data_IF_759710815647
#
_entry.id   IF_759710815647
#
_cell.length_a   1.000
_cell.length_b   1.000
_cell.length_c   1.000
_cell.angle_alpha   90.00
_cell.angle_beta   90.00
_cell.angle_gamma   90.00
#
_symmetry.space_group_name_H-M   'P 1'
#
loop_
_entity.id
_entity.type
_entity.pdbx_description
1 polymer ?
#
# COMPACT_ATOMS: atom_id res chain seq x y z
N UNK A 1 32.77 -0.70 -1.47
CA UNK A 1 32.41 -1.76 -0.39
C UNK A 1 31.16 -1.06 0.38
N UNK A 2 31.39 -0.34 1.44
CA UNK A 2 30.82 0.54 2.42
C UNK A 2 29.26 1.07 2.07
N UNK A 3 29.44 2.02 0.75
CA UNK A 3 28.67 2.81 0.37
C UNK A 3 27.20 2.03 -0.66
N UNK A 4 27.99 0.64 -1.29
CA UNK A 4 26.94 -0.61 -1.94
C UNK A 4 26.43 -1.13 -0.70
N UNK A 5 26.95 -1.49 0.59
CA UNK A 5 26.30 -2.13 1.41
C UNK A 5 25.04 -1.19 1.63
N UNK A 6 25.23 0.21 2.06
CA UNK A 6 24.17 0.78 2.47
C UNK A 6 23.23 0.83 1.43
N UNK A 7 23.62 0.95 -0.08
CA UNK A 7 22.58 0.86 -1.26
C UNK A 7 21.91 -0.29 -0.84
N UNK A 8 21.97 -1.31 -0.96
CA UNK A 8 21.52 -2.68 -0.36
C UNK A 8 20.73 -2.54 0.95
N UNK A 9 20.77 -1.63 2.03
CA UNK A 9 20.18 -1.90 3.38
C UNK A 9 18.87 -1.00 2.94
N UNK A 10 19.03 0.13 1.82
CA UNK A 10 17.93 0.82 1.57
C UNK A 10 16.68 -0.08 1.01
N UNK A 11 16.80 -1.01 0.61
CA UNK A 11 15.65 -2.07 -0.01
C UNK A 11 14.85 -2.40 1.36
N UNK A 12 15.40 -2.93 2.21
CA UNK A 12 15.35 -3.07 3.54
C UNK A 12 14.73 -2.04 4.48
N UNK A 13 14.42 -1.26 3.81
CA UNK A 13 13.41 0.03 4.48
C UNK A 13 11.98 0.02 4.01
N UNK A 14 11.70 0.75 5.15
CA UNK A 14 9.93 1.11 4.44
C UNK A 14 9.94 2.43 3.35
N UNK A 15 8.82 2.42 2.44
CA UNK A 15 8.94 2.94 1.11
C UNK A 15 9.29 4.47 1.16
N UNK A 16 8.17 5.24 2.72
CA UNK A 16 8.79 6.49 3.09
C UNK A 16 10.23 6.65 3.57
N UNK A 17 10.50 6.22 4.01
CA UNK A 17 11.97 6.11 4.18
C UNK A 17 13.00 5.66 3.81
N UNK A 18 12.68 4.64 2.98
CA UNK A 18 13.39 5.20 1.50
C UNK A 18 14.04 5.92 0.34
N UNK A 19 12.96 6.58 0.21
CA UNK A 19 13.15 7.60 -0.50
C UNK A 19 14.11 8.80 0.43
N UNK A 20 13.13 8.66 1.50
CA UNK A 20 14.84 10.14 2.14
C UNK A 20 15.83 10.00 2.38
N UNK A 21 16.16 8.35 2.88
CA UNK A 21 17.36 7.67 3.25
C UNK A 21 18.30 7.84 1.77
N UNK A 22 17.73 7.10 0.53
CA UNK A 22 18.53 7.24 -0.89
C UNK A 22 18.92 8.72 -1.39
N UNK A 23 18.26 9.92 -0.76
CA UNK A 23 19.01 11.47 -0.83
C UNK A 23 19.69 11.21 -0.53
N UNK A 24 19.79 11.05 0.92
CA UNK A 24 20.55 11.48 1.91
C UNK A 24 22.03 10.74 1.54
N UNK A 25 21.82 9.52 1.62
CA UNK A 25 23.22 8.80 0.63
C UNK A 25 23.30 9.24 -0.64
N UNK A 26 22.51 9.77 -1.43
CA UNK A 26 23.35 10.41 -2.86
C UNK A 26 24.11 12.06 -2.80
N UNK A 27 23.53 12.54 -1.07
CA UNK A 27 24.03 13.54 -0.62
C UNK A 27 25.62 13.25 -0.42
N UNK A 28 25.76 12.80 0.36
CA UNK A 28 26.92 11.79 0.75
C UNK A 28 28.06 11.84 -0.33
N UNK A 29 28.06 10.96 -1.45
CA UNK A 29 27.88 10.57 -2.60
C UNK A 29 28.84 11.79 -3.25
N UNK A 30 27.95 13.00 -3.45
CA UNK A 30 28.20 13.65 -4.05
C UNK A 30 29.64 14.65 -3.18
N UNK A 31 29.04 14.92 -1.82
CA UNK A 31 30.54 15.34 -1.08
C UNK A 31 31.49 15.00 -1.08
N UNK A 32 31.60 13.33 -1.40
CA UNK A 32 33.18 12.77 -1.32
C UNK A 32 33.75 12.98 -2.87
N UNK A 33 32.96 13.08 -3.72
CA UNK A 33 33.69 13.20 -4.91
C UNK A 33 34.10 14.54 -5.24
N UNK A 34 33.60 15.25 -4.01
CA UNK A 34 34.42 16.86 -4.13
C UNK A 34 35.24 16.97 -2.84
N UNK A 35 35.84 15.61 -2.25
CA UNK A 35 36.72 15.53 -0.90
C UNK A 35 36.21 15.95 -0.21
N UNK A 36 35.03 15.98 0.34
CA UNK A 36 34.74 17.13 1.68
C UNK A 36 34.45 15.26 2.53
N UNK A 37 34.94 15.66 4.04
CA UNK A 37 34.73 14.37 5.13
C UNK A 37 33.02 14.15 4.78
N UNK A 38 32.83 13.08 4.97
CA UNK A 38 31.74 12.27 4.61
C UNK A 38 31.30 11.60 6.15
N UNK A 39 32.32 11.07 7.13
CA UNK A 39 32.36 9.98 7.91
C UNK A 39 31.51 9.87 8.84
N UNK A 40 31.13 11.32 9.56
CA UNK A 40 30.02 11.55 10.49
C UNK A 40 28.72 10.99 9.69
N UNK A 41 28.35 12.02 8.62
CA UNK A 41 27.51 11.41 7.89
C UNK A 41 27.12 10.35 7.44
N UNK A 42 27.94 9.46 7.35
CA UNK A 42 27.98 8.18 7.04
C UNK A 42 27.60 6.74 8.36
N UNK A 43 28.11 7.62 9.48
CA UNK A 43 27.74 6.87 11.03
C UNK A 43 25.96 7.13 10.68
N UNK A 44 25.78 8.45 11.14
CA UNK A 44 24.37 8.63 11.34
C UNK A 44 23.40 8.03 10.13
N UNK A 45 23.73 7.49 8.65
CA UNK A 45 23.06 7.01 7.68
C UNK A 45 22.73 5.46 8.38
N UNK A 46 24.28 5.13 8.88
CA UNK A 46 24.11 3.65 9.13
C UNK A 46 23.33 3.33 10.13
N UNK A 47 23.23 3.86 11.49
CA UNK A 47 22.64 4.08 12.33
C UNK A 47 20.92 3.83 12.58
N UNK A 48 20.52 5.04 11.13
CA UNK A 48 19.03 5.33 10.33
C UNK A 48 18.94 4.27 9.33
N UNK A 49 19.46 3.65 8.72
CA UNK A 49 19.27 2.76 8.05
C UNK A 49 19.11 0.77 8.94
N UNK A 50 19.85 0.67 9.85
CA UNK A 50 19.68 0.45 11.26
C UNK A 50 18.10 -0.13 11.29
N UNK A 51 18.29 1.29 12.31
CA UNK A 51 16.90 1.46 13.18
C UNK A 51 15.75 0.86 12.09
N UNK A 52 15.80 1.55 10.55
CA UNK A 52 14.60 1.73 9.60
C UNK A 52 14.43 -0.24 8.60
N UNK A 53 15.35 -0.89 9.47
CA UNK A 53 15.22 -2.21 8.60
C UNK A 53 14.85 -2.69 9.97
N UNK A 54 14.93 -2.84 11.48
CA UNK A 54 14.79 -3.41 12.54
C UNK A 54 13.33 -3.61 12.49
N UNK A 55 12.72 -1.93 12.20
CA UNK A 55 11.49 -1.48 12.66
C UNK A 55 10.76 -2.57 10.93
N UNK A 56 11.05 -2.76 9.77
CA UNK A 56 10.50 -3.51 8.82
C UNK A 56 10.72 -5.18 9.82
N UNK A 57 11.62 -5.53 10.05
CA UNK A 57 11.93 -6.81 10.68
C UNK A 57 10.48 -7.03 11.60
N UNK A 58 10.15 -6.14 12.63
CA UNK A 58 9.51 -6.35 13.34
C UNK A 58 7.98 -5.65 12.79
N UNK A 59 7.72 -5.35 12.03
CA UNK A 59 6.46 -5.31 11.09
C UNK A 59 6.41 -6.68 10.29
N UNK A 60 7.59 -7.19 10.00
CA UNK A 60 6.97 -8.74 9.33
C UNK A 60 6.83 -9.88 10.25
N UNK A 61 7.35 -9.30 10.88
CA UNK A 61 6.81 -10.64 12.62
C UNK A 61 5.46 -10.54 13.03
N UNK A 62 5.12 -8.91 12.79
CA UNK A 62 3.47 -8.99 13.23
C UNK A 62 2.93 -9.11 11.99
N UNK A 63 2.99 -9.43 10.96
CA UNK A 63 2.20 -9.22 10.03
C UNK A 63 0.98 -10.50 10.23
N UNK A 64 -0.09 -9.74 10.08
CA UNK A 64 -1.80 -10.72 10.18
C UNK A 64 -1.74 -11.91 9.02
N UNK A 65 -1.71 -12.98 9.66
CA UNK A 65 -1.73 -14.71 8.92
C UNK A 65 -3.44 -14.75 8.52
N UNK A 66 -4.04 -14.19 7.54
CA UNK A 66 -5.81 -14.22 7.37
C UNK A 66 -6.05 -15.71 7.27
N UNK A 67 -6.88 -16.06 7.76
CA UNK A 67 -8.14 -17.37 7.35
C UNK A 67 -8.95 -16.82 6.49
N UNK A 68 -8.94 -18.00 5.32
CA UNK A 68 -9.92 -18.03 3.92
C UNK A 68 -11.34 -19.22 3.91
N UNK A 69 -12.17 -18.30 4.11
CA UNK A 69 -13.32 -19.14 4.24
C UNK A 69 -13.55 -19.61 2.52
N UNK A 70 -13.77 -20.77 2.44
CA UNK A 70 -13.92 -21.80 0.95
C UNK A 70 -15.36 -21.34 0.35
N UNK A 71 -16.07 -20.73 0.96
CA UNK A 71 -17.62 -20.63 0.41
C UNK A 71 -17.46 -19.29 -0.29
N UNK A 72 -16.83 -18.81 0.11
CA UNK A 72 -16.90 -17.07 -1.05
C UNK A 72 -16.26 -17.66 -2.48
N UNK A 73 -16.84 -17.04 -3.70
CA UNK A 73 -16.07 -16.86 -4.85
C UNK A 73 -14.89 -16.32 -5.13
N UNK A 74 -14.50 -15.43 -4.49
CA UNK A 74 -12.62 -15.43 -4.39
C UNK A 74 -11.61 -15.89 -4.09
N UNK A 75 -12.14 -16.28 -2.76
CA UNK A 75 -10.99 -17.13 -2.38
C UNK A 75 -11.02 -18.64 -3.39
N UNK A 76 -12.00 -19.24 -3.91
CA UNK A 76 -11.40 -19.94 -5.08
C UNK A 76 -10.51 -20.06 -5.94
N UNK A 77 -10.60 -18.55 -5.90
CA UNK A 77 -9.29 -17.82 -7.44
C UNK A 77 -8.27 -16.90 -7.01
N UNK A 78 -7.34 -17.50 -4.88
CA UNK A 78 -6.87 -16.92 -4.70
C UNK A 78 -5.29 -17.05 -5.06
N UNK A 79 -5.28 -18.43 -5.17
CA UNK A 79 -3.72 -18.33 -6.09
C UNK A 79 -3.61 -17.70 -7.30
N UNK A 80 -4.25 -17.73 -7.95
CA UNK A 80 -4.31 -16.92 -9.08
C UNK A 80 -4.17 -15.41 -8.97
N UNK A 81 -4.91 -14.91 -7.75
CA UNK A 81 -5.23 -13.36 -7.65
C UNK A 81 -4.02 -13.13 -7.10
N UNK A 82 -3.38 -13.84 -5.84
CA UNK A 82 -2.33 -13.44 -5.54
C UNK A 82 -1.04 -13.58 -6.24
N UNK A 83 -0.88 -14.04 -7.48
CA UNK A 83 0.10 -14.39 -8.33
C UNK A 83 -0.06 -13.34 -9.42
N UNK A 84 -0.85 -13.14 -9.92
CA UNK A 84 -1.26 -11.62 -10.54
C UNK A 84 -0.86 -10.38 -9.67
N UNK A 85 -1.07 -10.05 -8.66
CA UNK A 85 -0.88 -8.93 -7.89
C UNK A 85 0.20 -8.93 -8.03
N UNK A 86 0.97 -9.98 -7.51
CA UNK A 86 2.91 -10.35 -7.55
C UNK A 86 3.38 -10.03 -8.64
N UNK A 87 3.19 -10.46 -9.65
CA UNK A 87 4.10 -10.27 -11.02
C UNK A 87 3.16 -8.82 -11.73
N UNK A 88 2.23 -8.16 -11.07
CA UNK A 88 1.44 -6.95 -12.48
C UNK A 88 1.79 -6.06 -11.05
N UNK A 89 1.99 -4.66 -12.03
CA UNK A 89 1.98 -3.36 -11.11
C UNK A 89 0.54 -3.13 -10.52
N UNK A 90 -0.18 -3.28 -11.83
CA UNK A 90 -1.85 -2.96 -12.00
C UNK A 90 -2.42 -4.20 -11.95
N UNK A 91 -3.60 -3.98 -11.03
CA UNK A 91 -4.59 -5.39 -11.46
C UNK A 91 -5.77 -5.23 -11.28
N UNK A 92 -6.96 -5.72 -12.42
CA UNK A 92 -8.19 -5.50 -12.12
C UNK A 92 -8.92 -6.66 -12.01
N UNK A 93 -9.79 -6.78 -11.20
CA UNK A 93 -10.68 -7.68 -9.97
C UNK A 93 -11.73 -7.70 -10.25
N UNK A 94 -12.51 -8.44 -11.22
CA UNK A 94 -13.96 -8.22 -11.69
C UNK A 94 -15.03 -9.46 -10.98
N UNK A 95 -15.84 -9.17 -10.93
CA UNK A 95 -16.93 -10.21 -10.09
C UNK A 95 -17.91 -9.53 -9.54
N UNK A 96 -18.94 -10.25 -9.51
CA UNK A 96 -20.48 -9.59 -8.64
C UNK A 96 -19.75 -9.02 -7.55
N UNK A 97 -21.28 -8.30 -6.96
CA UNK A 97 -21.70 -8.17 -5.87
C UNK A 97 -21.65 -9.45 -4.97
N UNK A 98 -21.02 -9.34 -3.64
CA UNK A 98 -21.26 -10.02 -2.43
C UNK A 98 -19.53 -11.42 -2.87
N UNK A 99 -19.33 -11.26 -3.99
CA UNK A 99 -18.26 -12.10 -4.33
C UNK A 99 -17.10 -12.26 -3.12
N UNK A 100 -17.07 -11.73 -2.40
CA UNK A 100 -16.06 -10.89 -1.44
C UNK A 100 -14.59 -10.09 -2.03
N UNK A 101 -14.66 -9.99 -2.93
CA UNK A 101 -13.57 -8.73 -3.51
C UNK A 101 -13.35 -7.55 -2.28
N UNK A 102 -13.96 -6.87 -1.86
CA UNK A 102 -14.22 -6.40 -0.56
C UNK A 102 -13.21 -6.37 0.46
N UNK A 103 -13.69 -7.55 0.92
CA UNK A 103 -13.15 -8.29 2.22
C UNK A 103 -11.92 -8.85 2.42
N UNK A 104 -11.66 -9.46 1.08
CA UNK A 104 -10.79 -10.88 0.48
C UNK A 104 -9.35 -10.25 -0.03
N UNK A 105 -9.37 -9.43 -0.83
CA UNK A 105 -8.34 -8.98 -1.67
C UNK A 105 -7.46 -8.13 -0.54
N UNK A 106 -7.33 -7.14 0.54
CA UNK A 106 -6.63 -6.64 1.65
C UNK A 106 -6.21 -7.93 2.26
N UNK A 107 -6.47 -8.59 2.59
CA UNK A 107 -6.28 -10.56 3.28
C UNK A 107 -5.46 -10.97 2.18
N UNK A 108 -5.46 -11.52 1.06
CA UNK A 108 -4.70 -11.47 -0.25
C UNK A 108 -3.14 -11.10 -0.14
N UNK A 109 -3.43 -9.58 0.13
CA UNK A 109 -1.95 -8.61 0.08
C UNK A 109 -1.68 -9.07 1.30
N UNK A 110 -1.95 -9.33 2.31
CA UNK A 110 -1.37 -9.40 3.83
C UNK A 110 -0.65 -11.04 3.56
N UNK A 111 -1.27 -11.76 2.64
CA UNK A 111 -0.99 -13.70 2.88
C UNK A 111 0.24 -13.48 1.66
N UNK A 112 0.42 -12.38 0.76
CA UNK A 112 1.58 -12.49 0.02
C UNK A 112 2.88 -11.87 0.35
N UNK A 113 2.34 -11.12 1.61
CA UNK A 113 3.65 -10.11 2.40
C UNK A 113 3.78 -8.52 2.02
N UNK A 114 2.48 -8.63 1.71
CA UNK A 114 2.16 -6.83 0.96
C UNK A 114 1.84 -6.14 2.56
N UNK A 115 2.41 -4.62 2.62
CA UNK A 115 1.77 -4.37 3.59
C UNK A 115 2.69 -4.09 5.34
N UNK A 116 3.46 -4.56 4.92
CA UNK A 116 4.90 -4.36 5.48
C UNK A 116 5.88 -3.33 5.50
N UNK A 117 5.91 -2.91 4.40
CA UNK A 117 6.67 -1.59 3.77
C UNK A 117 6.17 -0.34 3.91
N UNK A 118 5.06 -0.59 3.29
CA UNK A 118 3.82 0.38 3.71
C UNK A 118 2.43 0.19 3.82
N UNK A 119 1.42 1.40 4.12
CA UNK A 119 0.35 0.55 4.55
C UNK A 119 -0.28 -0.05 2.92
N UNK A 120 -1.37 -0.99 3.21
CA UNK A 120 -2.80 -1.34 2.62
C UNK A 120 -3.74 -0.23 2.60
N UNK A 121 -3.66 0.81 1.57
CA UNK A 121 -5.13 1.60 1.22
C UNK A 121 -5.67 0.90 0.56
N UNK A 122 -7.32 1.30 1.35
CA UNK A 122 -8.33 0.63 0.65
C UNK A 122 -9.60 1.83 0.39
N UNK A 123 -9.94 2.48 -0.53
CA UNK A 123 -11.01 2.90 -0.44
C UNK A 123 -12.10 2.53 -0.87
N UNK A 124 -13.14 3.32 -0.46
CA UNK A 124 -14.48 3.16 -1.00
C UNK A 124 -15.03 4.34 -1.17
N UNK A 125 -16.28 4.37 -1.94
CA UNK A 125 -17.34 5.47 -2.06
C UNK A 125 -17.87 6.03 -1.07
N UNK A 126 -18.09 5.51 -0.23
CA UNK A 126 -18.93 6.03 0.78
C UNK A 126 -18.89 5.87 2.37
N UNK A 127 -18.49 6.80 3.11
CA UNK A 127 -17.94 6.60 4.50
C UNK A 127 -18.59 5.44 5.09
N UNK A 128 -20.14 5.17 4.87
CA UNK A 128 -20.38 4.04 5.74
C UNK A 128 -19.71 2.71 5.58
N UNK A 129 -19.56 2.45 3.85
CA UNK A 129 -18.95 1.39 3.66
C UNK A 129 -17.51 1.55 4.07
N UNK A 130 -16.88 2.17 3.92
CA UNK A 130 -15.59 2.23 5.03
C UNK A 130 -15.44 1.68 5.98
N UNK A 131 -16.27 2.38 6.85
CA UNK A 131 -16.66 1.71 8.43
C UNK A 131 -16.98 0.55 8.46
N UNK A 132 -17.66 -0.12 7.71
CA UNK A 132 -18.51 -1.35 7.94
C UNK A 132 -17.60 -2.17 7.28
N UNK A 133 -16.77 -2.33 6.42
CA UNK A 133 -15.54 -3.28 5.85
C UNK A 133 -14.91 -2.81 6.75
N UNK A 134 -13.91 -2.00 7.32
CA UNK A 134 -12.84 -2.14 8.68
C UNK A 134 -13.48 -3.11 9.49
N UNK A 135 -14.71 -2.56 10.25
CA UNK A 135 -14.96 -3.53 11.30
C UNK A 135 -14.95 -4.71 11.27
N UNK A 136 -15.53 -5.22 9.52
CA UNK A 136 -15.75 -6.78 8.98
C UNK A 136 -13.78 -7.43 9.29
N UNK A 137 -13.09 -6.34 8.40
CA UNK A 137 -12.03 -6.98 8.57
C UNK A 137 -11.63 -7.27 9.69
N UNK A 138 -11.59 -5.95 10.83
CA UNK A 138 -11.06 -6.50 12.21
C UNK A 138 -11.86 -8.04 12.98
N UNK A 139 -12.73 -8.25 12.40
CA UNK A 139 -13.63 -9.25 13.08
C UNK A 139 -12.59 -10.24 12.19
N UNK A 140 -12.41 -10.51 11.06
CA UNK A 140 -11.81 -11.30 10.32
C UNK A 140 -10.65 -11.83 10.33
N UNK A 141 -9.51 -10.89 10.74
CA UNK A 141 -7.75 -10.71 10.94
C UNK A 141 -8.19 -10.81 13.06
N UNK A 142 -9.12 -10.91 13.73
CA UNK A 142 -8.94 -11.12 15.22
C UNK A 142 -8.38 -10.35 15.91
N UNK A 143 -8.51 -8.48 15.06
CA UNK A 143 -8.06 -7.44 15.71
C UNK A 143 -9.08 -6.88 16.58
N UNK A 144 -9.28 -7.47 17.28
CA UNK A 144 -10.36 -6.60 18.57
C UNK A 144 -10.36 -4.64 18.94
N UNK A 145 -8.82 -4.92 18.96
CA UNK A 145 -8.50 -3.62 19.31
C UNK A 145 -8.14 -2.15 18.19
N UNK A 146 -8.44 -2.53 17.02
CA UNK A 146 -8.28 -2.01 15.62
C UNK A 146 -6.83 -1.59 15.80
N UNK A 147 -6.15 -2.39 15.95
CA UNK A 147 -4.14 -2.11 15.61
C UNK A 147 -4.04 -2.20 14.19
N UNK A 148 -4.47 -3.28 13.99
CA UNK A 148 -4.05 -3.61 12.32
C UNK A 148 -4.96 -3.00 11.34
N UNK A 149 -5.94 -2.95 11.39
CA UNK A 149 -7.32 -2.43 10.88
C UNK A 149 -7.24 -0.92 11.00
N UNK A 150 -7.16 0.32 10.54
CA UNK A 150 -7.27 1.40 10.31
C UNK A 150 -8.74 1.87 10.22
N UNK A 151 -9.29 2.81 10.06
CA UNK A 151 -10.22 3.84 8.91
C UNK A 151 -10.16 4.94 8.95
N UNK A 152 -9.85 5.96 7.80
CA UNK A 152 -10.36 7.71 7.88
C UNK A 152 -11.34 7.75 7.05
N UNK A 153 -12.24 8.30 7.62
CA UNK A 153 -13.25 9.10 6.72
C UNK A 153 -13.37 10.68 7.21
N UNK A 154 -13.96 11.76 6.25
CA UNK A 154 -14.05 12.72 6.63
C UNK A 154 -14.67 13.42 8.46
N UNK A 155 -13.57 13.85 8.87
CA UNK A 155 -14.14 14.17 10.17
C UNK A 155 -13.86 12.94 11.40
N UNK A 156 -13.14 11.80 10.97
CA UNK A 156 -13.02 10.21 11.80
C UNK A 156 -11.61 9.56 11.54
N UNK A 157 -10.26 9.93 12.24
CA UNK A 157 -9.56 9.04 11.91
C UNK A 157 -9.57 7.99 13.19
N UNK A 158 -9.53 6.99 12.77
CA UNK A 158 -9.13 5.79 13.37
C UNK A 158 -8.53 4.82 12.95
N UNK A 159 -7.35 5.11 12.42
CA UNK A 159 -6.18 4.58 12.06
C UNK A 159 -4.80 4.39 13.09
N UNK A 160 -4.63 3.32 13.08
CA UNK A 160 -3.29 3.30 14.38
C UNK A 160 -1.58 3.58 13.90
N UNK A 161 -0.97 4.37 14.47
CA UNK A 161 0.29 4.45 13.64
C UNK A 161 0.92 2.72 13.33
N UNK A 162 0.65 1.69 13.79
CA UNK A 162 0.61 0.28 13.71
C UNK A 162 0.26 -0.56 12.58
N UNK A 163 -0.98 -0.41 11.87
CA UNK A 163 -2.05 -0.75 11.25
C UNK A 163 -1.46 -1.16 9.91
N UNK A 164 -1.62 -2.28 9.40
CA UNK A 164 -1.50 -3.06 7.96
C UNK A 164 -2.41 -2.31 7.18
N UNK A 165 -3.17 -2.30 6.95
CA UNK A 165 -5.07 -2.18 6.49
C UNK A 165 -5.67 -0.63 6.81
N UNK A 166 -5.91 0.31 5.97
CA UNK A 166 -6.04 1.94 6.54
C UNK A 166 -7.54 1.79 5.30
N UNK A 167 -8.64 1.63 5.56
CA UNK A 167 -9.79 2.30 5.24
C UNK A 167 -10.13 3.26 4.91
N UNK A 168 -10.69 3.65 3.72
CA UNK A 168 -11.02 5.27 3.88
C UNK A 168 -11.52 5.57 2.23
N UNK A 169 -12.47 6.43 2.59
CA UNK A 169 -12.71 7.34 1.40
C UNK A 169 -11.88 7.72 0.31
N UNK A 170 -12.49 7.67 -1.20
CA UNK A 170 -11.38 7.74 -2.35
C UNK A 170 -11.09 9.53 -2.22
N UNK A 171 -12.36 10.33 -1.78
CA UNK A 171 -11.80 12.15 -1.39
C UNK A 171 -10.57 12.21 -0.43
N UNK A 172 -10.46 10.74 0.55
CA UNK A 172 -9.32 11.04 1.72
C UNK A 172 -8.20 10.76 1.48
N UNK A 173 -8.16 9.89 0.22
CA UNK A 173 -6.89 9.26 -0.45
C UNK A 173 -6.40 10.42 -1.30
N UNK A 174 -7.53 10.91 -2.32
CA UNK A 174 -7.20 12.15 -3.28
C UNK A 174 -6.55 13.53 -2.16
N UNK A 175 -6.98 13.90 -1.06
CA UNK A 175 -6.59 14.67 -0.05
C UNK A 175 -5.06 14.87 0.74
N UNK A 176 -4.84 13.53 1.08
CA UNK A 176 -3.66 13.06 1.16
C UNK A 176 -2.36 13.25 0.15
N UNK A 177 -2.76 13.30 -1.26
CA UNK A 177 -2.24 13.57 -2.27
C UNK A 177 -1.28 14.86 -2.46
N UNK A 178 -2.09 15.74 -1.46
CA UNK A 178 -1.36 17.15 -1.00
C UNK A 178 0.12 17.36 -0.93
N UNK A 179 0.35 16.32 0.39
CA UNK A 179 1.01 16.06 1.43
C UNK A 179 2.24 15.29 0.74
N UNK A 180 1.49 13.84 0.33
CA UNK A 180 1.81 12.79 -0.19
C UNK A 180 1.72 12.68 -2.09
N UNK A 181 2.66 13.53 -2.31
CA UNK A 181 2.79 13.40 -3.93
C UNK A 181 3.05 12.37 -4.48
N UNK A 182 3.32 11.28 -3.60
CA UNK A 182 4.10 10.01 -4.18
C UNK A 182 3.36 9.01 -3.40
N UNK A 183 2.48 9.00 -2.73
CA UNK A 183 1.78 8.34 -1.81
C UNK A 183 2.65 7.46 -1.06
N UNK A 184 4.16 7.63 -1.00
CA UNK A 184 4.86 6.86 -0.16
C UNK A 184 4.71 6.25 0.98
N UNK A 185 3.62 6.63 1.90
CA UNK A 185 3.36 5.88 3.02
C UNK A 185 2.33 4.15 2.42
N UNK A 186 1.79 4.27 1.30
CA UNK A 186 1.18 2.96 0.56
C UNK A 186 1.82 2.22 -0.18
N UNK A 187 2.28 1.18 -0.19
CA UNK A 187 2.86 0.17 -0.55
C UNK A 187 1.69 -0.75 -1.38
N UNK A 188 0.45 -0.43 -1.11
CA UNK A 188 -0.61 -1.03 -1.89
C UNK A 188 -1.63 0.10 -1.74
N UNK A 189 -2.52 0.02 -3.28
CA UNK A 189 -3.77 0.96 -2.97
C UNK A 189 -4.40 -0.03 -4.01
N UNK A 190 -5.41 -0.24 -3.14
CA UNK A 190 -7.07 -1.11 -3.45
C UNK A 190 -8.16 0.48 -3.90
N UNK A 191 -8.03 0.23 -5.17
CA UNK A 191 -9.60 1.39 -5.69
C UNK A 191 -10.65 0.45 -5.68
N UNK A 192 -11.45 -0.08 -4.62
CA UNK A 192 -12.79 -0.75 -4.78
C UNK A 192 -14.19 0.25 -5.48
N UNK A 193 -15.00 -0.45 -5.72
CA UNK A 193 -16.20 -0.28 -6.45
C UNK A 193 -16.16 0.83 -7.61
N UNK A 194 -15.02 0.64 -8.34
CA UNK A 194 -14.39 1.87 -9.38
C UNK A 194 -15.98 2.11 -10.42
N UNK A 195 -16.94 0.69 -10.34
CA UNK A 195 -17.61 1.13 -11.31
C UNK A 195 -19.05 1.93 -10.93
N UNK A 196 -18.98 2.24 -9.53
CA UNK A 196 -19.38 3.77 -9.03
C UNK A 196 -18.67 4.81 -9.88
N UNK A 197 -19.55 5.43 -11.06
CA UNK A 197 -19.14 6.94 -11.53
C UNK A 197 -18.96 8.08 -10.76
N UNK A 198 -18.31 8.13 -9.67
CA UNK A 198 -17.59 9.17 -9.11
C UNK A 198 -16.89 9.85 -9.74
N UNK A 199 -16.77 11.32 -9.68
CA UNK A 199 -15.27 12.28 -9.86
C UNK A 199 -14.09 11.35 -9.06
N UNK A 200 -14.24 11.74 -7.79
CA UNK A 200 -13.41 11.01 -6.75
C UNK A 200 -12.54 10.01 -7.45
N UNK A 201 -13.63 8.74 -7.96
CA UNK A 201 -12.60 7.61 -8.36
C UNK A 201 -11.96 7.99 -9.81
N UNK A 202 -12.79 8.65 -10.85
CA UNK A 202 -12.19 9.22 -11.75
C UNK A 202 -10.52 10.21 -11.58
N UNK A 203 -10.57 10.92 -10.97
CA UNK A 203 -9.79 12.11 -10.49
C UNK A 203 -8.36 10.64 -9.64
N UNK A 204 -8.74 9.75 -9.03
CA UNK A 204 -7.99 9.19 -8.21
C UNK A 204 -7.25 8.50 -9.45
N UNK A 205 -8.27 7.64 -10.33
CA UNK A 205 -7.03 6.71 -11.37
C UNK A 205 -6.27 7.72 -11.92
N UNK A 206 -6.82 8.26 -12.50
CA UNK A 206 -5.76 9.54 -13.27
C UNK A 206 -4.86 10.23 -12.64
N UNK A 207 -4.71 9.89 -11.07
CA UNK A 207 -3.70 10.79 -10.60
C UNK A 207 -2.86 9.01 -10.22
N UNK A 208 -3.19 7.92 -9.76
CA UNK A 208 -2.32 7.16 -9.83
C UNK A 208 -1.46 6.56 -11.10
N UNK A 209 -2.49 6.76 -12.18
CA UNK A 209 -1.83 6.39 -13.92
C UNK A 209 -0.69 7.36 -13.55
N UNK A 210 -0.70 8.35 -13.07
CA UNK A 210 0.26 9.69 -13.64
C UNK A 210 1.66 9.38 -12.26
N UNK A 211 1.35 8.74 -11.22
CA UNK A 211 2.45 8.83 -10.18
C UNK A 211 3.09 6.71 -10.43
N UNK A 212 2.36 5.93 -11.24
CA UNK A 212 3.04 4.90 -11.54
C UNK A 212 4.16 4.60 -12.10
N UNK A 213 4.32 5.30 -13.04
CA UNK A 213 6.25 5.73 -13.37
C UNK A 213 7.34 5.75 -12.45
N UNK A 214 6.63 6.72 -11.81
CA UNK A 214 7.49 7.14 -11.06
C UNK A 214 7.63 6.07 -9.01
N UNK A 215 6.63 5.77 -9.41
CA UNK A 215 6.33 4.26 -8.20
C UNK A 215 6.51 3.02 -8.48
N UNK A 216 7.66 2.32 -9.44
CA UNK A 216 7.14 1.22 -9.69
C UNK A 216 6.78 0.22 -8.44
N UNK A 217 7.48 0.38 -6.88
CA UNK A 217 6.92 -0.53 -6.22
C UNK A 217 5.82 -0.31 -5.11
N UNK A 218 4.79 0.85 -6.13
CA UNK A 218 3.28 0.55 -5.87
C UNK A 218 2.29 -0.22 -6.58
N UNK A 219 1.51 -1.19 -5.83
CA UNK A 219 0.57 -2.02 -6.25
C UNK A 219 -0.44 -1.24 -6.42
N UNK A 220 -1.21 -1.40 -7.41
CA UNK A 220 -2.91 -0.97 -7.54
C UNK A 220 -3.38 -1.83 -7.86
N UNK A 221 -4.74 -2.48 -6.91
CA UNK A 221 -6.09 -2.76 -7.38
C UNK A 221 -6.96 -2.43 -7.59
N UNK A 222 -8.04 -2.71 -8.94
CA UNK A 222 -9.05 -1.56 -9.12
C UNK A 222 -10.28 -2.90 -8.59
N UNK A 223 -11.34 -2.36 -8.34
CA UNK A 223 -12.06 -3.43 -8.44
C UNK A 223 -12.79 -2.91 -8.95
N UNK A 224 -14.19 -3.58 -9.77
CA UNK A 224 -15.46 -3.37 -10.27
C UNK A 224 -16.06 -4.53 -10.33
N UNK A 225 -17.80 -4.02 -10.07
CA UNK A 225 -18.75 -5.25 -10.67
C UNK A 225 -19.34 -5.51 -11.45
N UNK A 226 -18.92 -4.74 -12.58
CA UNK A 226 -19.13 -4.98 -13.59
C UNK A 226 -18.00 -5.27 -15.06
N UNK A 227 -18.39 -5.61 -15.74
CA UNK A 227 -17.72 -6.36 -17.10
C UNK A 227 -17.10 -5.51 -18.17
N UNK A 228 -16.89 -4.31 -17.80
CA UNK A 228 -15.83 -3.52 -18.64
C UNK A 228 -14.68 -3.02 -18.14
N UNK A 229 -13.65 -4.63 -18.07
CA UNK A 229 -12.29 -4.55 -17.55
C UNK A 229 -11.82 -3.51 -18.85
N UNK A 230 -12.02 -3.52 -19.86
CA UNK A 230 -11.65 -3.34 -21.10
C UNK A 230 -11.26 -1.48 -20.98
N UNK A 231 -11.99 -0.80 -20.27
CA UNK A 231 -11.85 0.43 -20.36
C UNK A 231 -10.82 0.46 -19.15
N UNK A 232 -10.94 0.18 -18.79
CA UNK A 232 -9.91 -0.02 -17.10
C UNK A 232 -8.58 0.18 -17.55
N UNK A 233 -8.12 -1.59 -18.62
CA UNK A 233 -7.25 -1.78 -18.56
C UNK A 233 -6.46 -0.86 -20.12
N UNK A 234 -7.50 -0.12 -20.93
CA UNK A 234 -6.66 1.33 -21.94
C UNK A 234 -6.13 2.42 -20.78
N UNK A 235 -6.98 2.27 -19.95
CA UNK A 235 -6.42 3.38 -19.16
C UNK A 235 -5.26 3.31 -18.18
N UNK A 236 -4.86 1.77 -18.16
CA UNK A 236 -3.57 1.61 -17.73
C UNK A 236 -2.48 1.09 -18.43
N UNK A 237 -2.79 0.78 -19.53
CA UNK A 237 -2.02 0.16 -20.56
C UNK A 237 -1.01 1.41 -21.36
#
# INVERSE_FOLDING_TARGET
>A
MMLEKLEADLAQCSISERSRLARRLSGLRHRQRQGKPIERGLQELELKLTAASQRIQQRQERLPRPHFEDNLPINQRRDEIARAIAQNQVVIVCGETGSGKTTQLPKICLDIGLGVRGLIGHTQPRRIAARAVAARLRTELDDPNGQQVGYKVRFSDHSHPEAFIKLMTDGILLAETQGDRLLEQYEVIIVDEAHERSLNIDFLLGYLQRILPQRPDLKVIITSATIDPERFARHFS
#
